data_IF_255488466442
#
_entry.id   IF_255488466442
#
_cell.length_a   1.000
_cell.length_b   1.000
_cell.length_c   1.000
_cell.angle_alpha   90.00
_cell.angle_beta   90.00
_cell.angle_gamma   90.00
#
_symmetry.space_group_name_H-M   'P 1'
#
loop_
_entity.id
_entity.type
_entity.pdbx_description
1 polymer ?
#
# COMPACT_ATOMS: atom_id res chain seq x y z
N UNK A 1 -62.92 16.07 25.94
CA UNK A 1 -61.54 16.19 25.87
C UNK A 1 -60.72 14.86 26.15
N UNK A 2 -60.52 14.31 24.78
CA UNK A 2 -59.78 12.92 24.44
C UNK A 2 -59.01 12.86 23.90
N UNK A 3 -57.93 12.16 24.77
CA UNK A 3 -56.54 11.65 25.25
C UNK A 3 -56.32 10.94 24.09
N UNK A 4 -55.23 11.18 23.03
CA UNK A 4 -55.01 10.40 22.29
C UNK A 4 -53.64 10.27 22.65
N UNK A 5 -53.50 8.41 22.86
CA UNK A 5 -52.19 7.95 23.40
C UNK A 5 -51.58 7.53 22.31
N UNK A 6 -50.27 7.75 21.61
CA UNK A 6 -49.64 7.57 20.49
C UNK A 6 -48.86 6.19 21.08
N UNK A 7 -48.53 5.26 20.39
CA UNK A 7 -47.83 3.49 20.78
C UNK A 7 -46.78 3.78 20.51
N UNK A 8 -45.83 4.06 21.31
CA UNK A 8 -44.32 3.63 21.06
C UNK A 8 -43.80 2.74 20.43
N UNK A 9 -43.41 2.53 19.20
CA UNK A 9 -43.15 1.56 18.70
C UNK A 9 -41.18 1.11 19.09
N UNK A 10 -41.27 0.24 19.77
CA UNK A 10 -39.56 -0.33 19.98
C UNK A 10 -38.92 -0.18 18.62
N UNK A 11 -38.03 0.62 18.18
CA UNK A 11 -36.70 0.94 17.36
C UNK A 11 -35.93 -0.41 17.30
N UNK A 12 -36.01 -1.44 16.54
CA UNK A 12 -35.10 -2.60 16.85
C UNK A 12 -33.94 -2.14 16.49
N UNK A 13 -32.89 -1.76 17.07
CA UNK A 13 -31.48 -1.94 16.20
C UNK A 13 -31.02 -3.35 15.83
N UNK A 14 -31.16 -3.60 14.38
CA UNK A 14 -30.43 -4.42 14.63
C UNK A 14 -28.71 -4.47 14.08
N UNK A 15 -27.91 -5.20 15.24
CA UNK A 15 -26.71 -5.05 15.21
C UNK A 15 -26.44 -5.69 13.97
N UNK A 16 -25.67 -4.81 12.51
CA UNK A 16 -25.33 -5.80 11.67
C UNK A 16 -23.85 -6.50 12.79
N UNK A 17 -23.77 -7.77 12.61
CA UNK A 17 -22.43 -8.63 13.22
C UNK A 17 -21.76 -8.30 12.01
N UNK A 18 -20.83 -7.70 11.69
CA UNK A 18 -20.04 -8.00 10.52
C UNK A 18 -19.26 -8.88 10.58
N UNK A 19 -19.35 -10.24 9.66
CA UNK A 19 -18.88 -11.59 9.49
C UNK A 19 -17.11 -10.94 9.26
N UNK A 20 -16.58 -11.50 10.59
CA UNK A 20 -14.64 -11.45 10.53
C UNK A 20 -14.32 -11.42 9.08
N UNK A 21 -13.18 -10.82 9.08
CA UNK A 21 -12.74 -10.71 7.41
C UNK A 21 -11.97 -12.32 7.24
N UNK A 22 -12.43 -13.25 6.08
CA UNK A 22 -11.99 -13.88 5.69
C UNK A 22 -11.24 -14.17 5.24
N UNK A 23 -10.17 -15.16 5.76
CA UNK A 23 -8.52 -15.51 5.49
C UNK A 23 -8.23 -15.99 4.40
N UNK A 24 -7.77 -15.80 3.14
CA UNK A 24 -8.12 -17.29 2.35
C UNK A 24 -6.94 -18.56 2.90
N UNK A 25 -7.44 -19.26 3.05
CA UNK A 25 -6.82 -20.92 3.25
C UNK A 25 -5.91 -20.86 2.31
N UNK A 26 -4.60 -21.16 3.01
CA UNK A 26 -3.31 -21.60 2.46
C UNK A 26 -2.27 -20.31 2.10
N UNK A 27 -3.04 -19.42 3.09
CA UNK A 27 -1.81 -17.81 2.88
C UNK A 27 -1.29 -17.49 4.50
N UNK A 28 0.04 -17.42 4.63
CA UNK A 28 0.76 -16.66 5.84
C UNK A 28 0.53 -15.93 5.99
N UNK A 29 1.12 -15.10 7.06
CA UNK A 29 1.10 -14.05 7.94
C UNK A 29 2.28 -13.87 7.37
N UNK A 30 2.05 -12.44 6.98
CA UNK A 30 3.61 -11.73 6.10
C UNK A 30 4.63 -11.62 6.65
N UNK A 31 5.68 -11.40 6.34
CA UNK A 31 7.06 -11.29 6.56
C UNK A 31 7.32 -9.83 7.60
N UNK A 32 7.71 -9.80 8.74
CA UNK A 32 8.37 -8.83 9.17
C UNK A 32 10.13 -8.65 9.22
N UNK A 33 10.14 -7.11 9.25
CA UNK A 33 11.73 -6.70 9.24
C UNK A 33 12.11 -5.80 10.22
N UNK A 34 13.14 -5.60 10.34
CA UNK A 34 13.41 -4.06 11.16
C UNK A 34 14.11 -3.36 10.46
N UNK A 35 14.40 -2.03 10.55
CA UNK A 35 15.30 -1.42 10.04
C UNK A 35 16.50 -1.76 9.74
N UNK A 36 17.75 -2.42 10.40
CA UNK A 36 18.77 -3.23 10.69
C UNK A 36 18.54 -4.03 9.06
N UNK A 37 17.76 -4.87 8.60
CA UNK A 37 17.12 -5.41 7.61
C UNK A 37 17.34 -5.40 6.29
N UNK A 38 17.56 -3.47 6.33
CA UNK A 38 17.45 -2.90 5.06
C UNK A 38 18.93 -2.05 4.60
N UNK A 39 19.52 -2.77 3.88
CA UNK A 39 20.71 -2.14 3.36
C UNK A 39 21.19 -0.36 2.62
N UNK A 40 21.80 0.36 3.01
CA UNK A 40 21.49 1.58 3.02
C UNK A 40 20.34 2.69 3.70
N UNK A 41 19.81 1.64 4.57
CA UNK A 41 18.58 2.41 5.68
C UNK A 41 18.97 3.69 6.44
N UNK A 42 20.23 3.58 6.84
CA UNK A 42 21.60 4.99 8.08
C UNK A 42 21.30 6.19 7.05
N UNK A 43 21.81 5.57 5.58
CA UNK A 43 21.83 6.89 4.60
C UNK A 43 20.98 7.50 4.49
N UNK A 44 19.41 7.42 4.31
CA UNK A 44 18.64 8.25 3.94
C UNK A 44 18.33 9.41 4.85
N UNK A 45 17.87 10.33 3.94
CA UNK A 45 17.25 11.31 4.49
C UNK A 45 16.33 11.03 5.95
N UNK A 46 16.06 12.14 6.64
CA UNK A 46 15.76 11.71 8.07
C UNK A 46 13.93 11.74 7.73
N UNK A 47 13.34 12.74 6.83
CA UNK A 47 12.11 12.23 6.82
C UNK A 47 11.44 10.87 5.94
N UNK A 48 12.47 10.24 5.31
CA UNK A 48 12.21 9.10 4.30
C UNK A 48 12.80 8.14 5.37
N UNK A 49 13.32 7.79 6.00
CA UNK A 49 13.68 7.55 7.72
C UNK A 49 12.36 7.35 8.22
N UNK A 50 12.03 8.40 8.87
CA UNK A 50 10.81 8.48 9.44
C UNK A 50 9.81 7.33 9.09
N UNK A 51 9.45 7.61 7.65
CA UNK A 51 7.86 7.32 7.23
C UNK A 51 8.41 5.41 6.99
N UNK A 52 9.67 5.54 6.87
CA UNK A 52 9.64 3.88 6.95
C UNK A 52 9.91 3.29 7.77
N UNK A 53 10.09 4.06 9.03
CA UNK A 53 9.81 3.42 10.64
C UNK A 53 8.66 3.54 10.96
N UNK A 54 7.88 4.00 10.84
CA UNK A 54 6.66 4.22 11.20
C UNK A 54 5.92 2.88 10.20
N UNK A 55 6.20 3.39 8.88
CA UNK A 55 5.09 1.46 7.75
C UNK A 55 5.58 0.15 8.62
N UNK A 56 6.83 0.10 8.94
CA UNK A 56 7.33 -0.99 9.84
C UNK A 56 7.34 -1.45 11.38
N UNK A 57 6.66 0.22 11.95
CA UNK A 57 6.49 -0.19 13.25
C UNK A 57 4.71 -0.57 13.27
N UNK A 58 3.77 -0.18 12.25
CA UNK A 58 2.19 -0.85 12.08
C UNK A 58 2.72 -2.06 12.14
N UNK A 59 3.74 -2.77 11.12
CA UNK A 59 3.65 -4.04 11.03
C UNK A 59 3.77 -4.96 12.10
N UNK A 60 5.00 -4.54 13.23
CA UNK A 60 5.57 -4.81 14.11
C UNK A 60 4.95 -5.00 15.45
N UNK A 61 4.20 -3.61 15.37
CA UNK A 61 3.45 -3.59 16.94
C UNK A 61 2.39 -3.47 17.09
N UNK A 62 1.43 -4.53 15.58
CA UNK A 62 -0.20 -4.51 15.71
C UNK A 62 0.03 -5.74 15.58
N UNK A 63 -1.29 -6.59 16.35
CA UNK A 63 -1.63 -8.14 16.27
C UNK A 63 -1.49 -8.47 14.80
N UNK A 64 -1.34 -9.54 13.69
CA UNK A 64 -1.61 -9.72 12.33
C UNK A 64 -3.07 -9.17 12.07
N UNK A 65 -3.16 -8.77 10.74
CA UNK A 65 -3.98 -7.18 10.84
C UNK A 65 -4.00 -8.10 9.02
N UNK A 66 -5.06 -8.87 8.38
CA UNK A 66 -5.59 -9.15 7.07
C UNK A 66 -5.66 -7.89 6.27
N UNK A 67 -5.69 -8.64 5.18
CA UNK A 67 -6.36 -7.42 4.08
C UNK A 67 -8.02 -7.80 4.36
N UNK A 68 -8.18 -6.73 3.97
CA UNK A 68 -9.46 -6.18 4.71
C UNK A 68 -10.32 -4.95 3.75
N UNK A 69 -11.12 -5.43 2.71
CA UNK A 69 -11.51 -4.04 1.95
C UNK A 69 -11.70 -3.02 2.66
N UNK A 70 -11.32 -1.76 2.17
CA UNK A 70 -11.87 -0.53 2.48
C UNK A 70 -11.62 -0.11 3.78
N UNK A 71 -10.65 -1.16 4.79
CA UNK A 71 -9.73 -1.19 5.86
C UNK A 71 -8.78 -0.05 5.86
N UNK A 72 -8.63 0.95 6.58
CA UNK A 72 -7.61 2.32 7.15
C UNK A 72 -7.48 2.20 8.46
N UNK A 73 -7.52 1.75 9.12
CA UNK A 73 -7.12 1.60 10.85
C UNK A 73 -7.26 0.00 11.37
N UNK A 74 -6.37 -0.08 12.06
CA UNK A 74 -6.21 -1.47 12.74
C UNK A 74 -7.21 -1.80 13.37
N UNK A 75 -7.70 -1.02 14.07
CA UNK A 75 -9.17 -0.88 14.72
C UNK A 75 -10.50 -1.52 13.95
N UNK A 76 -10.25 -1.90 12.52
CA UNK A 76 -11.25 -2.12 11.38
C UNK A 76 -10.71 -3.44 11.45
N UNK A 77 -10.34 -4.25 11.61
CA UNK A 77 -9.43 -5.32 11.74
C UNK A 77 -8.23 -5.56 10.46
N UNK A 78 -8.09 -4.56 9.99
CA UNK A 78 -6.85 -4.61 9.53
C UNK A 78 -6.93 -3.82 8.34
N UNK A 79 -6.58 -3.53 7.07
CA UNK A 79 -5.97 -2.64 5.73
C UNK A 79 -6.18 -2.71 4.41
N UNK A 80 -6.67 -2.28 3.75
CA UNK A 80 -6.92 -2.19 1.94
C UNK A 80 -5.47 -1.71 1.99
N UNK A 81 -5.05 -1.88 0.13
CA UNK A 81 -3.56 -1.41 0.20
C UNK A 81 -3.60 -0.13 0.26
N UNK A 82 -4.40 1.15 -0.12
CA UNK A 82 -4.34 2.57 -0.04
C UNK A 82 -4.79 3.00 1.61
N UNK A 83 -5.46 1.66 2.12
CA UNK A 83 -5.51 2.38 3.43
C UNK A 83 -4.39 2.16 4.20
N UNK A 84 -4.10 1.62 4.57
CA UNK A 84 -2.82 1.00 4.97
C UNK A 84 -1.42 2.01 4.27
N UNK A 85 -1.07 2.59 3.45
CA UNK A 85 -0.37 3.76 2.82
C UNK A 85 -1.41 5.46 3.52
N UNK A 86 -2.78 5.31 3.50
CA UNK A 86 -3.36 6.18 4.45
C UNK A 86 -3.05 6.51 5.63
N UNK A 87 -3.01 5.24 6.46
CA UNK A 87 -2.54 5.08 7.60
C UNK A 87 -1.36 5.69 8.58
N UNK A 88 -0.11 4.73 7.69
CA UNK A 88 1.66 4.96 7.93
C UNK A 88 1.77 6.88 7.54
N UNK A 89 1.25 7.03 6.16
CA UNK A 89 1.89 8.70 6.41
C UNK A 89 0.76 9.76 7.37
N UNK A 90 0.02 9.79 7.59
CA UNK A 90 -0.57 10.25 8.52
C UNK A 90 -0.20 10.20 9.86
N UNK A 91 -0.13 9.21 10.17
CA UNK A 91 1.05 8.93 11.25
C UNK A 91 2.31 9.40 11.33
N UNK A 92 2.89 9.98 10.36
CA UNK A 92 3.90 11.12 9.70
C UNK A 92 3.97 12.56 9.68
N UNK A 93 2.57 12.90 10.28
CA UNK A 93 1.78 14.04 9.38
C UNK A 93 1.47 14.50 8.27
N UNK A 94 1.79 13.43 7.50
CA UNK A 94 1.38 14.00 6.01
C UNK A 94 -0.12 13.96 5.94
N UNK A 95 -0.72 14.08 4.54
CA UNK A 95 -1.88 14.41 4.13
C UNK A 95 -2.28 13.69 2.81
N UNK A 96 -2.48 12.44 2.48
CA UNK A 96 -2.69 11.41 1.24
C UNK A 96 -4.01 11.06 1.26
N UNK A 97 -4.48 11.06 -0.01
CA UNK A 97 -6.12 10.79 -0.04
C UNK A 97 -5.77 9.60 0.30
N UNK A 98 -7.39 9.05 0.38
CA UNK A 98 -7.88 7.77 0.72
C UNK A 98 -7.65 6.70 -0.42
N UNK A 99 -7.55 6.38 -1.53
CA UNK A 99 -7.85 5.91 -2.62
C UNK A 99 -6.59 5.49 -3.41
N UNK A 100 -6.08 4.31 -3.51
CA UNK A 100 -4.94 4.15 -4.26
C UNK A 100 -4.60 5.28 -5.91
N UNK A 101 -6.05 5.48 -6.65
CA UNK A 101 -6.09 5.76 -7.69
C UNK A 101 -5.87 7.73 -7.32
N UNK A 102 -6.77 7.71 -6.25
CA UNK A 102 -6.51 9.52 -5.67
C UNK A 102 -4.70 9.97 -5.50
N UNK A 103 -4.25 9.13 -4.47
CA UNK A 103 -2.66 8.73 -4.64
C UNK A 103 -1.86 8.70 -5.69
N UNK A 104 -1.90 8.01 -6.42
CA UNK A 104 -1.24 8.47 -8.20
C UNK A 104 -1.89 10.03 -8.19
N UNK A 105 -3.09 10.25 -8.83
CA UNK A 105 -3.37 11.56 -9.00
C UNK A 105 -2.29 12.77 -7.79
N UNK A 106 -2.64 12.48 -6.59
CA UNK A 106 -1.83 12.99 -6.08
C UNK A 106 -0.54 13.50 -5.81
N UNK A 107 0.54 12.24 -6.46
CA UNK A 107 1.90 12.46 -6.87
C UNK A 107 2.15 13.30 -8.06
N UNK A 108 1.16 12.74 -9.22
CA UNK A 108 1.02 13.69 -10.61
C UNK A 108 0.81 14.89 -10.91
N UNK A 109 -0.21 15.43 -9.52
CA UNK A 109 -0.95 16.95 -9.57
C UNK A 109 0.51 17.37 -8.91
N UNK A 110 1.62 17.22 -8.45
CA UNK A 110 2.56 17.80 -7.43
C UNK A 110 4.28 17.59 -8.28
N UNK A 111 3.81 17.32 -9.29
CA UNK A 111 4.97 16.56 -10.28
C UNK A 111 6.23 15.38 -9.69
N UNK A 112 5.62 14.59 -9.01
CA UNK A 112 6.34 13.58 -7.97
C UNK A 112 6.40 11.71 -8.67
N UNK A 113 5.79 12.23 -10.04
CA UNK A 113 5.10 10.85 -10.41
C UNK A 113 6.37 10.42 -11.27
N UNK A 114 6.98 9.50 -11.31
CA UNK A 114 7.63 8.70 -12.72
C UNK A 114 6.75 7.67 -13.02
N UNK A 115 6.30 7.76 -14.51
CA UNK A 115 5.40 6.87 -14.75
C UNK A 115 6.49 5.94 -15.39
N UNK A 116 6.09 4.69 -15.66
CA UNK A 116 6.95 3.50 -15.73
C UNK A 116 6.32 2.17 -17.45
N UNK A 117 7.03 2.73 -18.53
CA UNK A 117 6.23 2.38 -19.72
C UNK A 117 6.42 0.49 -19.32
N UNK A 118 4.97 -0.30 -19.65
CA UNK A 118 4.85 -1.22 -19.62
C UNK A 118 5.76 -2.59 -19.66
N UNK A 119 7.04 -1.93 -21.07
CA UNK A 119 7.86 -2.83 -21.04
C UNK A 119 8.93 -2.78 -19.96
N UNK A 120 8.68 -2.45 -19.46
CA UNK A 120 10.05 -2.07 -18.56
C UNK A 120 9.66 -3.39 -17.10
N UNK A 121 10.11 -4.64 -17.97
CA UNK A 121 9.77 -6.01 -16.86
C UNK A 121 11.13 -5.64 -15.83
N UNK A 122 12.31 -5.19 -15.82
CA UNK A 122 13.51 -5.52 -14.73
C UNK A 122 13.78 -4.06 -14.01
N UNK A 123 13.88 -4.36 -12.66
CA UNK A 123 14.60 -2.74 -11.66
C UNK A 123 15.47 -1.95 -12.84
N UNK A 124 16.50 -2.83 -12.91
CA UNK A 124 17.56 -2.43 -14.15
C UNK A 124 16.91 -1.25 -15.00
N UNK A 125 16.10 -0.99 -15.37
CA UNK A 125 15.17 -0.11 -16.82
C UNK A 125 15.41 0.94 -16.38
N UNK A 126 15.88 1.96 -17.34
CA UNK A 126 16.09 3.17 -17.11
C UNK A 126 14.83 4.26 -16.34
N UNK A 127 13.86 3.64 -16.78
CA UNK A 127 12.75 4.59 -15.86
C UNK A 127 12.45 4.53 -14.59
N UNK A 128 13.42 3.01 -13.97
CA UNK A 128 13.67 2.89 -12.41
C UNK A 128 14.81 3.45 -11.49
N UNK A 129 15.08 4.25 -12.81
CA UNK A 129 16.96 4.76 -11.78
C UNK A 129 16.51 5.92 -10.77
N UNK A 130 15.13 6.32 -10.78
CA UNK A 130 15.05 7.39 -9.82
C UNK A 130 13.83 6.62 -8.42
N UNK A 131 14.32 5.29 -8.42
CA UNK A 131 13.13 4.83 -7.39
C UNK A 131 14.16 4.84 -5.89
N UNK A 132 13.51 5.08 -4.83
CA UNK A 132 14.49 5.63 -3.35
C UNK A 132 13.07 4.81 -2.37
N UNK A 133 13.74 4.61 -1.25
CA UNK A 133 13.20 3.83 -0.24
C UNK A 133 12.45 5.28 -0.01
N UNK A 134 10.98 4.92 0.50
CA UNK A 134 10.03 5.52 1.14
C UNK A 134 8.99 5.97 -0.30
N UNK A 135 9.29 5.52 -1.53
CA UNK A 135 8.27 6.11 -2.79
C UNK A 135 7.53 5.06 -3.07
N UNK A 136 6.01 5.59 -3.32
CA UNK A 136 4.81 4.43 -3.22
C UNK A 136 5.24 4.19 -4.85
N UNK A 137 4.39 2.98 -4.95
CA UNK A 137 4.46 2.18 -5.69
C UNK A 137 3.49 1.34 -6.41
N UNK A 138 2.83 1.91 -7.58
CA UNK A 138 1.12 2.11 -8.32
C UNK A 138 1.36 0.78 -9.29
N UNK A 139 0.11 -0.26 -9.04
CA UNK A 139 -0.30 -0.81 -10.25
C UNK A 139 -1.67 -0.57 -10.80
N UNK A 140 -1.80 -1.43 -11.92
CA UNK A 140 -3.24 -1.50 -12.66
C UNK A 140 -3.49 -1.37 -13.69
N UNK A 141 -4.72 -1.13 -14.26
CA UNK A 141 -4.49 -1.68 -15.76
C UNK A 141 -4.34 -0.59 -16.83
N UNK A 142 -3.10 0.08 -17.55
CA UNK A 142 -2.63 0.70 -18.77
C UNK A 142 -4.27 1.24 -18.92
N UNK A 143 -4.32 2.44 -19.70
CA UNK A 143 -5.28 3.01 -20.81
C UNK A 143 -4.88 2.04 -21.68
N UNK A 144 -5.64 1.34 -22.76
CA UNK A 144 -5.74 0.32 -23.75
C UNK A 144 -7.23 0.63 -24.78
N UNK A 145 -7.14 0.54 -25.94
CA UNK A 145 -8.39 0.37 -26.71
C UNK A 145 -9.20 -0.74 -25.82
N UNK A 146 -8.92 -1.74 -25.28
CA UNK A 146 -9.68 -2.93 -24.20
C UNK A 146 -10.29 -1.99 -23.29
N UNK A 147 -9.52 -1.17 -22.62
CA UNK A 147 -9.97 -0.22 -21.11
C UNK A 147 -10.93 0.84 -21.71
N UNK A 148 -11.05 1.25 -23.15
CA UNK A 148 -11.69 2.36 -23.44
C UNK A 148 -10.67 3.51 -23.22
N UNK A 149 -9.45 3.04 -23.47
CA UNK A 149 -8.72 4.68 -23.13
C UNK A 149 -8.48 4.83 -21.41
N UNK A 150 -8.89 4.07 -20.96
CA UNK A 150 -9.23 4.68 -19.48
C UNK A 150 -8.15 3.84 -18.38
N UNK A 151 -6.90 4.60 -17.69
CA UNK A 151 -6.28 3.68 -17.04
C UNK A 151 -6.84 3.66 -15.47
N UNK A 152 -6.95 2.40 -15.13
CA UNK A 152 -7.18 2.26 -13.71
C UNK A 152 -5.89 1.83 -12.76
N UNK A 153 -6.12 2.46 -11.48
CA UNK A 153 -5.15 2.01 -10.66
C UNK A 153 -5.96 1.41 -9.34
N UNK A 154 -5.24 0.20 -9.31
CA UNK A 154 -5.77 -1.07 -8.42
C UNK A 154 -4.95 -1.55 -7.26
N UNK A 155 -3.84 -0.82 -7.34
CA UNK A 155 -3.07 -1.59 -5.90
C UNK A 155 -1.65 -0.50 -5.78
N UNK A 156 -1.63 -0.06 -4.61
CA UNK A 156 -0.26 1.00 -4.38
C UNK A 156 0.52 0.36 -2.91
N UNK A 157 1.60 0.12 -2.86
CA UNK A 157 2.61 -0.24 -1.57
C UNK A 157 4.24 0.87 -1.68
N UNK A 158 4.70 1.01 -0.47
CA UNK A 158 5.81 1.43 -0.21
C UNK A 158 6.72 0.94 -0.28
N UNK A 159 8.19 1.08 -1.68
CA UNK A 159 9.36 0.79 -1.40
C UNK A 159 10.01 0.61 -0.21
N UNK A 160 10.54 -0.11 0.09
CA UNK A 160 11.81 -0.12 1.50
C UNK A 160 13.30 0.21 1.02
N UNK A 161 13.41 -0.21 -0.32
CA UNK A 161 14.75 -0.77 -0.73
C UNK A 161 14.88 -2.13 -0.55
N UNK A 162 16.45 -1.93 -0.68
CA UNK A 162 16.72 -3.44 -0.51
C UNK A 162 17.24 -3.92 0.95
N UNK A 163 17.34 -5.76 0.80
CA UNK A 163 17.51 -6.11 2.54
C UNK A 163 19.27 -5.93 1.83
N UNK A 164 19.89 -5.82 3.21
CA UNK A 164 21.54 -6.16 3.33
C UNK A 164 22.21 -7.85 3.11
N UNK A 165 21.24 -8.10 3.35
CA UNK A 165 21.34 -9.96 3.52
C UNK A 165 21.94 -10.12 1.98
N UNK A 166 21.00 -9.79 0.90
CA UNK A 166 21.15 -10.11 -0.30
C UNK A 166 20.82 -9.48 -1.25
N UNK A 167 20.62 -7.75 -1.30
CA UNK A 167 19.88 -7.04 -1.94
C UNK A 167 18.36 -7.27 -2.57
N UNK A 168 18.04 -7.80 -2.14
CA UNK A 168 16.54 -8.16 -2.74
C UNK A 168 15.82 -7.01 -2.48
N UNK A 169 14.94 -6.49 -3.33
CA UNK A 169 14.57 -5.40 -3.41
C UNK A 169 12.97 -5.96 -2.67
N UNK A 170 12.71 -4.84 -1.76
CA UNK A 170 11.50 -5.09 -1.14
C UNK A 170 10.68 -4.27 -0.77
N UNK A 171 9.49 -4.29 -0.61
CA UNK A 171 7.98 -3.36 0.03
C UNK A 171 7.10 -3.56 0.91
N UNK A 172 6.30 -2.43 1.58
CA UNK A 172 5.78 -2.52 2.44
C UNK A 172 4.02 -2.36 1.86
N UNK A 173 3.04 -3.45 2.12
CA UNK A 173 1.87 -3.02 2.01
C UNK A 173 1.31 -3.58 2.24
N UNK A 174 -0.72 -3.58 2.79
CA UNK A 174 -1.75 -4.77 3.00
C UNK A 174 -2.32 -5.16 1.03
N UNK A 175 -1.78 -6.85 1.47
CA UNK A 175 -2.03 -7.46 0.27
C UNK A 175 -3.11 -9.01 0.63
N UNK A 176 -3.45 -9.86 -0.16
CA UNK A 176 -4.14 -10.95 -0.72
C UNK A 176 -3.67 -12.17 -1.19
N UNK A 177 -2.22 -11.52 -1.20
CA UNK A 177 -1.56 -13.07 -2.32
C UNK A 177 -0.01 -12.97 -2.99
N UNK A 178 0.31 -11.35 -2.53
CA UNK A 178 1.96 -11.64 -3.05
C UNK A 178 2.74 -12.24 -1.94
N UNK A 179 4.01 -12.22 -2.41
CA UNK A 179 4.79 -13.32 -1.97
C UNK A 179 6.14 -12.62 -1.21
N UNK A 180 6.71 -13.07 -0.40
CA UNK A 180 8.04 -12.95 0.38
C UNK A 180 8.93 -13.86 0.68
N UNK A 181 10.36 -13.80 -0.37
CA UNK A 181 11.12 -15.36 -0.47
C UNK A 181 10.27 -16.53 -1.11
N UNK A 182 8.87 -16.02 -1.85
CA UNK A 182 8.22 -17.68 -2.39
C UNK A 182 7.26 -18.13 -1.69
N UNK A 183 7.38 -16.94 -0.33
CA UNK A 183 5.63 -18.12 0.45
C UNK A 183 4.56 -16.93 0.20
N UNK A 184 3.45 -16.94 -0.01
CA UNK A 184 2.69 -16.08 -0.03
C UNK A 184 1.89 -16.01 0.92
N UNK A 185 1.50 -14.40 1.49
CA UNK A 185 0.75 -14.06 2.72
C UNK A 185 -0.78 -13.18 2.29
N UNK A 186 -1.14 -12.81 3.41
CA UNK A 186 -2.35 -11.74 3.51
C UNK A 186 -1.73 -10.99 4.16
N UNK A 187 -2.40 -9.96 4.07
CA UNK A 187 -2.23 -9.01 5.53
C UNK A 187 -1.46 -7.82 4.75
N UNK A 188 -1.08 -7.18 6.10
CA UNK A 188 -0.29 -5.72 6.17
C UNK A 188 1.52 -6.13 6.85
N UNK A 189 2.36 -6.11 5.93
CA UNK A 189 3.32 -6.59 5.91
C UNK A 189 4.22 -6.50 4.93
N UNK A 190 5.69 -7.04 4.63
CA UNK A 190 6.82 -6.87 4.19
C UNK A 190 6.71 -8.07 3.21
N UNK A 191 6.77 -7.80 1.88
CA UNK A 191 6.86 -8.28 0.76
C UNK A 191 7.61 -8.35 -0.60
N UNK A 192 8.14 -9.17 -1.67
CA UNK A 192 9.23 -9.28 -2.51
C UNK A 192 8.75 -8.04 -3.25
N UNK A 193 9.53 -6.91 -3.66
CA UNK A 193 8.91 -6.27 -4.82
C UNK A 193 9.48 -6.83 -6.25
N UNK A 194 8.92 -6.92 -7.35
CA UNK A 194 9.03 -7.20 -8.51
C UNK A 194 7.94 -6.25 -9.72
N UNK A 195 8.73 -6.37 -10.57
CA UNK A 195 7.85 -5.88 -11.73
C UNK A 195 7.08 -6.74 -12.42
N UNK A 196 5.94 -6.59 -12.68
CA UNK A 196 5.03 -7.56 -13.91
C UNK A 196 5.79 -8.02 -15.16
N UNK A 197 5.53 -9.36 -15.44
CA UNK A 197 6.11 -10.15 -16.42
C UNK A 197 5.98 -9.45 -17.87
N UNK A 198 6.24 -9.65 -19.02
CA UNK A 198 5.46 -9.01 -20.33
C UNK A 198 3.76 -9.84 -20.47
N UNK A 199 3.52 -9.29 -21.30
CA UNK A 199 1.99 -9.82 -21.26
C UNK A 199 1.21 -9.95 -19.95
N UNK A 200 1.67 -9.65 -18.64
CA UNK A 200 0.78 -9.06 -17.58
C UNK A 200 -0.42 -8.47 -17.24
N UNK A 201 -1.84 -9.17 -17.05
CA UNK A 201 -3.10 -7.99 -17.07
C UNK A 201 -2.61 -6.65 -16.22
N UNK A 202 -1.81 -7.00 -15.30
CA UNK A 202 -1.68 -6.01 -14.33
C UNK A 202 -0.09 -5.23 -14.67
N UNK A 203 -0.06 -3.94 -14.82
CA UNK A 203 1.09 -3.79 -14.99
C UNK A 203 1.36 -2.45 -14.35
N UNK A 204 3.03 -2.20 -13.64
CA UNK A 204 3.17 -1.32 -13.11
C UNK A 204 3.25 0.18 -13.55
N UNK A 205 2.65 1.15 -12.98
CA UNK A 205 1.97 2.37 -13.90
C UNK A 205 3.16 3.49 -13.22
N UNK A 206 3.88 3.41 -12.49
CA UNK A 206 4.80 4.23 -12.02
C UNK A 206 5.36 4.30 -10.38
N UNK A 207 6.01 5.43 -10.25
CA UNK A 207 6.11 5.26 -8.59
C UNK A 207 6.86 6.46 -8.38
N UNK A 208 6.58 7.00 -6.75
CA UNK A 208 6.93 8.49 -6.77
C UNK A 208 7.08 8.71 -5.26
N UNK A 209 7.70 9.88 -4.79
CA UNK A 209 7.73 10.17 -3.17
C UNK A 209 6.43 11.20 -3.09
N UNK A 210 6.13 10.56 -2.02
CA UNK A 210 4.96 11.28 -1.57
C UNK A 210 5.32 13.04 -1.20
N UNK A 211 4.13 13.94 -1.81
CA UNK A 211 4.43 15.43 -1.26
C UNK A 211 4.69 15.24 0.43
N UNK A 212 5.06 16.35 0.59
CA UNK A 212 5.57 16.62 2.06
C UNK A 212 7.02 15.32 2.47
N UNK A 213 7.56 14.56 1.34
CA UNK A 213 9.14 13.83 2.10
C UNK A 213 10.14 14.67 0.93
N UNK A 214 10.95 15.11 0.97
CA UNK A 214 12.04 15.43 0.26
C UNK A 214 12.61 14.41 -0.75
N UNK A 215 12.16 15.19 -2.03
CA UNK A 215 12.80 14.76 -3.32
C UNK A 215 14.40 14.05 -3.11
N UNK A 216 14.86 13.15 -3.76
CA UNK A 216 15.88 12.73 -4.41
C UNK A 216 16.72 13.66 -4.41
N UNK A 217 17.77 13.85 -3.60
CA UNK A 217 19.06 15.41 -3.98
C UNK A 217 20.06 14.65 -4.85
N UNK A 218 19.74 14.98 -6.18
CA UNK A 218 21.08 14.86 -7.17
C UNK A 218 22.57 14.29 -6.72
#
# INVERSE_FOLDING_TARGET
>A
MLKYLVPCLPFCVFAQTEEPPTVKTGFGKPALITTADLADFASLPEDRRKLIEAAIAVARDSPWLPYTARGSEPSAGGFDCSGAMYFVMRSVRLDPPRTSTAQYEWLNRNDRLHKVPAEATDLKHPSMQNLRPADLLFWGRPATSDTGGTMTVTHVAMYLGEEAKDRRPVMINSTDGRSYRGTKANGYGVYDFRLPVEGAKIAFLGYGTPPGIAPPQD
#
